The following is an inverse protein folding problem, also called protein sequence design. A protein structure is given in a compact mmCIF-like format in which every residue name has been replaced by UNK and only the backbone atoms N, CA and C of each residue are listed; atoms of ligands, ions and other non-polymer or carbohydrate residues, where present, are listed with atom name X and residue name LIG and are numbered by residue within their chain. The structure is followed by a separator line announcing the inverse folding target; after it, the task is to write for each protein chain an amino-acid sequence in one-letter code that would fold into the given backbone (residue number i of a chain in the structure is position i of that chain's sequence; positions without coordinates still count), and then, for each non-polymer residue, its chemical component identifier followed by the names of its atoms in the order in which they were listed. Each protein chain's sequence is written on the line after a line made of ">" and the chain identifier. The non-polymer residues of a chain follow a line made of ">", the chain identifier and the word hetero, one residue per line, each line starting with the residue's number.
data_IF_972527898197
#
_entry.id   IF_972527898197
#
_cell.length_a   1.000
_cell.length_b   1.000
_cell.length_c   1.000
_cell.angle_alpha   90.00
_cell.angle_beta   90.00
_cell.angle_gamma   90.00
#
_symmetry.space_group_name_H-M   'P 1'
#
loop_
_entity.id
_entity.type
_entity.pdbx_description
1 polymer ?
#
# COMPACT_ATOMS: atom_id res chain seq x y z
N UNK A 1 -27.99 -6.04 83.37
CA UNK A 1 -29.29 -5.06 82.91
C UNK A 1 -29.21 -3.84 81.84
N UNK A 2 -30.39 -3.98 81.29
CA UNK A 2 -30.80 -2.64 80.21
C UNK A 2 -29.37 -1.64 79.53
N UNK A 3 -29.61 -1.62 78.43
CA UNK A 3 -30.52 -0.93 77.48
C UNK A 3 -30.44 0.67 77.07
N UNK A 4 -30.10 0.93 75.58
CA UNK A 4 -30.38 2.42 75.04
C UNK A 4 -29.27 2.94 74.50
N UNK A 5 -28.50 2.63 73.43
CA UNK A 5 -28.88 3.50 72.19
C UNK A 5 -28.34 4.90 71.96
N UNK A 6 -27.49 5.08 70.92
CA UNK A 6 -27.77 6.13 69.65
C UNK A 6 -26.23 6.42 69.12
N UNK A 7 -26.18 5.79 67.56
CA UNK A 7 -25.51 6.24 66.33
C UNK A 7 -25.94 7.70 66.17
N UNK A 8 -25.55 9.03 65.35
CA UNK A 8 -25.12 8.95 64.67
C UNK A 8 -23.64 10.18 64.49
N UNK A 9 -23.72 9.74 63.21
CA UNK A 9 -22.84 11.15 62.35
C UNK A 9 -21.39 11.14 62.30
N UNK A 10 -20.83 10.68 61.56
CA UNK A 10 -19.77 11.18 60.43
C UNK A 10 -18.07 10.82 60.72
N UNK A 11 -17.95 10.19 59.20
CA UNK A 11 -16.78 9.91 57.84
C UNK A 11 -16.72 11.03 57.04
N UNK A 12 -16.29 12.05 57.38
CA UNK A 12 -16.39 12.92 56.46
C UNK A 12 -15.15 14.25 56.51
N UNK A 13 -13.89 12.96 57.39
CA UNK A 13 -12.32 14.15 57.11
C UNK A 13 -11.93 12.68 56.60
N UNK A 14 -12.30 12.18 55.70
CA UNK A 14 -11.10 11.03 55.02
C UNK A 14 -10.99 11.26 53.68
N UNK A 15 -11.70 11.89 53.18
CA UNK A 15 -12.23 12.25 51.14
C UNK A 15 -11.81 13.95 51.34
N UNK A 16 -10.78 14.60 52.03
CA UNK A 16 -10.50 15.68 51.59
C UNK A 16 -8.70 16.08 50.74
N UNK A 17 -8.22 14.98 51.08
CA UNK A 17 -6.75 14.77 50.76
C UNK A 17 -6.24 14.09 49.58
N UNK A 18 -6.87 14.16 48.22
CA UNK A 18 -6.55 14.02 46.53
C UNK A 18 -7.46 14.97 46.28
N UNK A 19 -7.95 16.24 46.73
CA UNK A 19 -8.57 17.15 45.48
C UNK A 19 -7.33 18.07 45.42
N UNK A 20 -5.75 17.93 45.42
CA UNK A 20 -4.95 19.12 44.52
C UNK A 20 -5.68 19.23 43.37
N UNK A 21 -5.75 20.92 43.18
CA UNK A 21 -6.96 21.65 42.91
C UNK A 21 -6.63 21.17 41.67
N UNK A 22 -7.35 20.79 40.35
CA UNK A 22 -7.46 20.70 39.15
C UNK A 22 -7.01 22.15 38.39
N UNK A 23 -7.24 23.38 39.23
CA UNK A 23 -6.63 24.83 38.87
C UNK A 23 -5.16 24.91 38.80
N UNK A 24 -4.63 23.63 39.83
CA UNK A 24 -3.02 24.11 39.62
C UNK A 24 -2.55 23.20 38.72
N UNK A 25 -2.99 21.87 38.37
CA UNK A 25 -2.67 21.24 37.45
C UNK A 25 -2.72 21.66 36.51
N UNK A 26 -3.86 22.47 35.68
CA UNK A 26 -3.80 23.14 34.73
C UNK A 26 -3.40 24.40 34.80
N UNK A 27 -3.02 24.95 35.33
CA UNK A 27 -1.88 26.39 35.36
C UNK A 27 -0.40 25.53 35.34
N UNK A 28 -0.54 24.75 36.32
CA UNK A 28 1.16 24.26 35.50
C UNK A 28 1.44 23.61 34.17
N UNK A 29 0.30 23.16 33.33
CA UNK A 29 0.40 22.52 32.16
C UNK A 29 0.26 24.07 31.28
N UNK A 30 -0.98 24.75 31.50
CA UNK A 30 -1.17 26.32 31.26
C UNK A 30 0.43 26.79 30.61
N UNK A 31 1.25 27.00 31.49
CA UNK A 31 2.67 27.08 31.95
C UNK A 31 3.62 26.80 30.74
N UNK A 32 3.28 25.67 30.78
CA UNK A 32 4.53 24.99 29.32
C UNK A 32 3.52 24.96 28.26
N UNK A 33 2.31 25.17 28.50
CA UNK A 33 1.62 25.30 26.72
C UNK A 33 2.40 27.15 26.47
N UNK A 34 2.30 27.71 27.08
CA UNK A 34 2.33 29.27 27.14
C UNK A 34 4.40 29.24 26.56
N UNK A 35 4.86 28.65 27.61
CA UNK A 35 6.54 28.36 26.83
C UNK A 35 6.62 27.99 25.97
N UNK A 36 5.79 27.36 24.75
CA UNK A 36 5.71 26.80 23.40
C UNK A 36 4.70 27.26 22.27
N UNK A 37 4.42 28.53 22.63
CA UNK A 37 4.07 29.46 21.73
C UNK A 37 5.18 30.25 21.20
N UNK A 38 5.56 30.38 20.03
CA UNK A 38 6.53 31.13 19.24
C UNK A 38 6.94 32.81 19.61
N UNK A 39 7.79 33.39 20.46
CA UNK A 39 8.17 34.54 20.28
C UNK A 39 8.39 35.46 19.27
N UNK A 40 7.33 35.31 18.14
CA UNK A 40 7.74 36.08 17.25
C UNK A 40 6.34 36.95 16.73
N UNK A 41 5.89 37.70 17.39
CA UNK A 41 5.66 38.92 16.35
C UNK A 41 5.53 40.57 16.91
N UNK A 42 6.17 41.45 16.90
CA UNK A 42 6.74 42.78 17.78
C UNK A 42 5.42 43.30 18.16
N UNK A 43 6.12 44.06 19.53
CA UNK A 43 5.06 44.98 20.49
C UNK A 43 3.81 45.93 19.66
N UNK A 44 2.78 45.15 20.30
CA UNK A 44 1.58 45.44 20.03
C UNK A 44 1.38 46.21 22.11
N UNK A 45 1.35 47.37 22.82
CA UNK A 45 0.90 47.81 23.89
C UNK A 45 -0.48 46.98 24.09
N UNK A 46 -0.37 46.05 24.80
CA UNK A 46 -1.52 45.21 25.39
C UNK A 46 -1.53 44.16 26.23
N UNK A 47 -0.54 43.46 26.80
CA UNK A 47 0.15 42.56 27.55
C UNK A 47 -0.59 42.67 28.73
N UNK A 48 -1.34 43.79 29.50
CA UNK A 48 -1.32 43.68 30.81
C UNK A 48 -2.94 43.39 30.83
N UNK A 49 -3.80 43.32 30.10
CA UNK A 49 -5.01 42.52 30.30
C UNK A 49 -5.16 40.94 29.39
N UNK A 50 -4.37 40.29 29.75
CA UNK A 50 -4.58 38.66 29.63
C UNK A 50 -4.07 37.92 31.06
N UNK A 51 -5.11 38.39 31.66
CA UNK A 51 -5.28 37.51 33.26
C UNK A 51 -7.27 37.98 32.95
N UNK A 52 -7.56 36.28 33.38
CA UNK A 52 -8.91 36.17 32.78
C UNK A 52 -9.78 36.21 31.68
N UNK A 53 -9.12 35.47 30.42
CA UNK A 53 -9.99 34.49 30.27
C UNK A 53 -10.07 32.80 30.54
N UNK A 54 -11.16 33.00 30.47
CA UNK A 54 -11.93 31.66 31.10
C UNK A 54 -11.01 30.50 29.77
N UNK A 55 -10.00 29.73 29.96
CA UNK A 55 -9.64 28.74 29.43
C UNK A 55 -11.28 28.02 29.17
N UNK A 56 -11.73 27.75 27.69
CA UNK A 56 -12.78 27.24 27.36
C UNK A 56 -12.13 25.97 26.72
N UNK A 57 -12.46 24.55 27.60
CA UNK A 57 -11.81 23.24 27.37
C UNK A 57 -12.27 23.31 26.11
N UNK A 58 -11.79 22.73 25.12
CA UNK A 58 -12.22 22.22 23.99
C UNK A 58 -12.37 20.82 24.02
N UNK A 59 -13.70 20.50 23.35
CA UNK A 59 -14.44 19.42 23.47
C UNK A 59 -14.02 19.05 21.88
N UNK A 60 -13.48 17.66 22.15
CA UNK A 60 -13.47 16.85 20.72
C UNK A 60 -14.95 16.48 19.90
N UNK A 61 -15.24 16.61 18.92
CA UNK A 61 -16.45 15.80 18.60
C UNK A 61 -16.43 14.49 17.48
N UNK A 62 -16.78 13.31 18.32
CA UNK A 62 -16.58 12.28 17.60
C UNK A 62 -17.86 12.39 15.77
N UNK A 63 -16.51 11.98 15.09
CA UNK A 63 -17.31 11.67 13.40
C UNK A 63 -17.80 10.39 13.62
N UNK A 64 -19.62 10.28 13.47
CA UNK A 64 -19.85 8.70 12.92
C UNK A 64 -20.72 9.14 11.54
N UNK A 65 -20.97 7.90 11.17
CA UNK A 65 -22.01 7.87 9.77
C UNK A 65 -23.32 8.77 9.93
N UNK A 66 -24.08 8.78 10.98
CA UNK A 66 -24.97 9.56 11.61
C UNK A 66 -25.23 10.98 11.60
N UNK A 67 -23.85 11.51 11.82
CA UNK A 67 -23.30 13.04 12.21
C UNK A 67 -22.87 13.88 11.30
N UNK A 68 -21.99 13.30 10.88
CA UNK A 68 -20.95 14.30 10.02
C UNK A 68 -21.68 15.41 8.96
N UNK A 69 -22.80 14.78 8.48
CA UNK A 69 -23.07 15.53 6.93
C UNK A 69 -23.86 16.83 8.16
N UNK A 70 -24.33 16.68 9.83
CA UNK A 70 -24.84 17.90 10.07
C UNK A 70 -23.66 18.61 11.28
N UNK A 71 -22.51 18.15 10.83
CA UNK A 71 -22.00 18.63 11.43
C UNK A 71 -20.66 19.94 10.26
N UNK A 72 -20.86 18.87 9.33
CA UNK A 72 -20.40 20.05 8.25
C UNK A 72 -20.85 20.63 7.20
N UNK A 73 -22.79 20.89 7.78
CA UNK A 73 -23.29 21.57 7.39
C UNK A 73 -22.77 23.44 7.20
N UNK A 74 -23.43 23.94 6.18
CA UNK A 74 -22.99 24.96 6.34
C UNK A 74 -23.84 26.09 7.63
N UNK A 75 -23.20 26.71 8.42
CA UNK A 75 -23.76 27.13 9.64
C UNK A 75 -23.77 28.59 9.16
N UNK A 76 -24.22 29.60 9.33
CA UNK A 76 -24.92 31.04 9.71
C UNK A 76 -23.28 31.98 9.65
N UNK A 77 -22.11 30.75 10.40
CA UNK A 77 -21.20 31.58 10.71
C UNK A 77 -19.97 31.04 9.96
N UNK A 78 -18.94 31.38 9.10
CA UNK A 78 -18.01 30.36 8.95
C UNK A 78 -17.17 29.85 9.95
N UNK A 79 -16.93 28.51 10.12
CA UNK A 79 -16.34 27.42 10.79
C UNK A 79 -15.30 26.76 10.13
N UNK A 80 -14.19 26.35 10.78
CA UNK A 80 -12.83 25.89 10.66
C UNK A 80 -13.19 24.20 11.40
N UNK A 81 -12.87 23.32 10.86
CA UNK A 81 -12.81 21.88 11.41
C UNK A 81 -11.52 21.23 11.14
N UNK A 82 -10.97 20.88 12.40
CA UNK A 82 -9.82 19.98 12.13
C UNK A 82 -10.01 18.98 12.66
N UNK A 83 -10.00 17.92 11.49
CA UNK A 83 -10.95 16.59 11.90
C UNK A 83 -9.15 15.66 12.26
N UNK A 84 -9.42 14.54 13.53
CA UNK A 84 -7.79 13.36 13.04
C UNK A 84 -8.44 12.31 12.71
N UNK A 85 -8.10 11.42 11.85
CA UNK A 85 -8.46 10.37 10.96
C UNK A 85 -7.45 9.45 11.89
N UNK A 86 -8.40 8.59 12.38
CA UNK A 86 -7.29 7.14 13.24
C UNK A 86 -7.76 6.03 12.90
N UNK A 87 -6.66 5.34 12.60
CA UNK A 87 -7.26 3.69 12.32
C UNK A 87 -7.42 2.61 13.26
N UNK A 88 -7.20 2.90 14.82
CA UNK A 88 -6.81 2.21 15.58
C UNK A 88 -5.77 1.30 15.72
N UNK A 89 -6.25 -0.02 16.12
CA UNK A 89 -5.22 -1.07 16.28
C UNK A 89 -5.17 -2.38 14.71
N UNK A 90 -6.45 -2.27 14.22
CA UNK A 90 -6.58 -2.96 12.98
C UNK A 90 -6.47 -2.08 11.65
N UNK A 91 -7.07 -1.05 11.37
CA UNK A 91 -6.93 -0.38 10.21
C UNK A 91 -5.43 0.28 9.57
N UNK A 92 -4.58 0.30 11.37
CA UNK A 92 -3.89 1.34 10.89
C UNK A 92 -2.19 0.28 11.23
N UNK A 93 -2.95 -0.74 10.79
CA UNK A 93 -1.59 -2.24 11.05
C UNK A 93 -0.76 -2.64 12.65
N UNK A 94 -1.70 -1.30 13.59
CA UNK A 94 -0.97 -1.26 15.44
C UNK A 94 -0.16 0.24 15.28
N UNK A 95 -0.01 0.73 14.53
CA UNK A 95 1.02 1.66 14.74
C UNK A 95 0.32 3.26 14.54
N UNK A 96 -0.79 3.29 14.83
CA UNK A 96 -1.58 4.39 14.94
C UNK A 96 -1.64 5.06 16.36
N UNK A 97 -1.28 4.10 17.47
CA UNK A 97 -1.32 4.70 19.08
C UNK A 97 -0.48 5.85 19.41
N UNK A 98 0.44 5.80 18.81
CA UNK A 98 1.15 7.24 19.22
C UNK A 98 1.00 8.27 18.48
N UNK A 99 -0.03 7.96 17.40
CA UNK A 99 -0.41 9.04 16.47
C UNK A 99 -1.76 9.78 17.57
N UNK A 100 -2.78 8.70 18.24
CA UNK A 100 -3.85 9.30 19.05
C UNK A 100 -3.23 9.31 19.94
N UNK A 101 -2.14 9.13 20.99
CA UNK A 101 -1.46 10.01 22.06
C UNK A 101 -1.10 11.00 22.39
N UNK A 102 -0.44 11.17 21.14
CA UNK A 102 -0.23 12.94 20.33
C UNK A 102 -1.34 13.60 19.87
N UNK A 103 -2.05 13.53 19.65
CA UNK A 103 -3.36 14.42 19.25
C UNK A 103 -4.26 14.51 20.78
N UNK A 104 -4.39 13.70 21.40
CA UNK A 104 -5.10 13.79 22.85
C UNK A 104 -4.50 15.11 23.26
N UNK A 105 -2.70 14.69 23.73
CA UNK A 105 -2.15 15.61 24.27
C UNK A 105 -2.27 17.15 23.41
N UNK A 106 -2.26 17.01 22.19
CA UNK A 106 -2.34 17.96 21.35
C UNK A 106 -3.82 19.02 21.41
N UNK A 107 -4.93 18.41 22.19
CA UNK A 107 -6.27 19.24 22.76
C UNK A 107 -5.93 20.30 23.88
N UNK A 108 -5.30 19.92 24.50
CA UNK A 108 -4.85 21.28 25.50
C UNK A 108 -3.79 22.32 25.05
N UNK A 109 -3.41 22.12 23.71
CA UNK A 109 -2.71 23.27 23.45
C UNK A 109 -3.54 23.75 22.53
N UNK A 110 -4.39 23.30 21.54
CA UNK A 110 -5.52 23.96 21.02
C UNK A 110 -6.58 24.82 22.16
N UNK A 111 -7.10 23.84 23.26
CA UNK A 111 -7.67 25.05 24.02
C UNK A 111 -6.73 26.31 24.63
N UNK A 112 -5.54 26.26 24.67
CA UNK A 112 -5.16 27.37 25.56
C UNK A 112 -4.86 28.41 24.02
N UNK A 113 -5.40 28.23 23.11
CA UNK A 113 -5.65 29.19 21.54
C UNK A 113 -6.68 29.64 21.42
N UNK A 114 -7.04 30.75 21.27
CA UNK A 114 -8.41 31.37 21.48
C UNK A 114 -8.69 30.91 19.59
N UNK A 115 -7.90 31.39 18.70
CA UNK A 115 -8.00 30.93 17.36
C UNK A 115 -8.21 29.57 16.49
N UNK A 116 -8.18 28.84 17.86
CA UNK A 116 -8.16 27.35 16.99
C UNK A 116 -9.56 26.59 16.34
N UNK A 117 -9.18 25.88 15.47
CA UNK A 117 -10.80 25.34 14.85
C UNK A 117 -11.47 24.20 16.16
N UNK A 118 -12.27 24.09 15.54
CA UNK A 118 -13.33 22.89 16.00
C UNK A 118 -12.43 21.63 16.31
N UNK A 119 -12.65 20.69 16.64
CA UNK A 119 -11.57 19.76 16.70
C UNK A 119 -12.82 18.60 16.49
N UNK A 120 -12.34 17.52 15.67
CA UNK A 120 -12.74 16.25 15.08
C UNK A 120 -12.01 14.95 15.21
N UNK A 121 -12.90 14.09 15.52
CA UNK A 121 -12.02 12.31 15.81
C UNK A 121 -13.03 11.82 14.73
N UNK A 122 -11.95 10.82 14.02
CA UNK A 122 -12.81 10.29 13.36
C UNK A 122 -11.97 8.80 13.46
N UNK A 123 -12.58 7.97 14.10
CA UNK A 123 -12.09 6.27 14.00
C UNK A 123 -12.65 5.64 12.53
N UNK A 124 -11.84 4.96 12.17
CA UNK A 124 -11.77 4.11 11.16
C UNK A 124 -12.13 2.66 11.58
N UNK A 125 -11.52 2.19 12.37
CA UNK A 125 -11.93 0.51 13.23
C UNK A 125 -13.51 0.64 13.56
N UNK A 126 -14.21 1.70 14.14
CA UNK A 126 -15.15 1.75 14.47
C UNK A 126 -16.43 2.33 13.23
N UNK A 127 -15.69 3.13 12.28
CA UNK A 127 -16.59 3.83 11.36
C UNK A 127 -16.03 3.36 9.88
N UNK A 128 -15.54 2.38 9.82
CA UNK A 128 -15.27 1.49 8.71
C UNK A 128 -15.74 2.26 7.37
N UNK A 129 -17.18 2.25 7.14
CA UNK A 129 -17.74 2.82 5.74
C UNK A 129 -17.85 4.22 5.84
N UNK A 130 -17.49 4.75 6.70
CA UNK A 130 -17.48 6.31 6.25
C UNK A 130 -16.15 6.77 6.29
N UNK A 131 -15.02 5.81 6.89
CA UNK A 131 -13.90 6.42 6.32
C UNK A 131 -13.72 5.73 4.71
N UNK A 132 -13.95 4.70 4.76
CA UNK A 132 -14.13 4.27 2.71
C UNK A 132 -14.72 5.14 2.07
N UNK A 133 -15.94 5.45 2.47
CA UNK A 133 -16.58 6.69 1.59
C UNK A 133 -15.81 7.98 1.57
N UNK A 134 -14.97 8.62 2.68
CA UNK A 134 -14.54 9.36 2.43
C UNK A 134 -12.96 8.87 1.54
N UNK A 135 -12.42 8.11 1.52
CA UNK A 135 -11.24 7.46 1.02
C UNK A 135 -10.29 7.91 2.52
N UNK A 136 -10.70 7.97 3.27
CA UNK A 136 -9.70 8.54 4.36
C UNK A 136 -8.59 7.30 4.94
N UNK A 137 -7.31 7.79 4.59
CA UNK A 137 -6.31 7.20 5.02
C UNK A 137 -5.28 7.35 6.39
N UNK A 138 -5.31 6.82 7.26
CA UNK A 138 -5.14 6.92 8.86
C UNK A 138 -3.51 6.54 8.71
N UNK A 139 -2.57 7.15 9.37
CA UNK A 139 -3.43 8.61 10.60
C UNK A 139 -2.98 9.71 9.85
N UNK A 140 -4.22 10.71 9.38
CA UNK A 140 -4.19 12.29 9.13
C UNK A 140 -5.30 13.12 9.75
N UNK A 141 -4.55 14.14 9.15
CA UNK A 141 -4.98 15.49 10.22
C UNK A 141 -5.67 16.26 8.77
N UNK A 142 -7.35 16.14 8.85
CA UNK A 142 -7.66 16.86 7.78
C UNK A 142 -8.54 18.23 8.09
N UNK A 143 -8.51 18.96 7.61
CA UNK A 143 -8.86 20.31 7.38
C UNK A 143 -9.70 21.11 7.02
N UNK A 144 -10.84 21.22 7.40
CA UNK A 144 -12.05 21.42 6.82
C UNK A 144 -12.37 22.61 6.95
N UNK A 145 -12.70 23.82 5.87
CA UNK A 145 -13.33 25.53 6.02
C UNK A 145 -14.29 25.19 5.51
N UNK A 146 -15.56 25.22 6.56
CA UNK A 146 -16.64 25.24 6.15
C UNK A 146 -17.39 26.66 5.85
N UNK A 147 -17.50 27.25 4.91
CA UNK A 147 -17.78 28.86 4.61
C UNK A 147 -19.35 29.08 5.41
N UNK A 148 -19.51 30.42 5.59
CA UNK A 148 -20.89 30.80 6.10
C UNK A 148 -22.01 30.45 4.82
N UNK A 149 -23.03 29.90 4.92
CA UNK A 149 -24.39 30.04 4.34
C UNK A 149 -24.76 31.74 3.59
N UNK A 150 -24.41 31.84 2.25
CA UNK A 150 -24.85 33.01 1.63
C UNK A 150 -25.95 32.78 0.77
N UNK A 151 -27.49 32.65 1.10
CA UNK A 151 -28.58 32.70 0.10
C UNK A 151 -28.68 31.28 0.29
N UNK A 152 -28.99 30.37 -1.54
CA UNK A 152 -29.94 29.34 -1.23
C UNK A 152 -28.92 28.10 -1.93
N UNK A 153 -27.49 28.62 -2.74
CA UNK A 153 -27.06 27.77 -3.11
C UNK A 153 -25.48 27.47 -1.80
N UNK A 154 -25.31 26.32 -1.52
CA UNK A 154 -24.35 26.28 -0.92
C UNK A 154 -22.70 26.48 -1.08
N UNK A 155 -21.81 27.02 -0.14
CA UNK A 155 -20.40 26.93 -1.02
C UNK A 155 -19.76 26.25 -1.35
N UNK A 156 -18.67 25.96 -1.96
CA UNK A 156 -17.44 24.60 -1.56
C UNK A 156 -17.03 25.08 -0.07
N UNK A 157 -16.80 23.72 -0.18
CA UNK A 157 -15.79 23.28 1.85
C UNK A 157 -14.53 22.92 0.78
N UNK A 158 -13.86 24.08 1.76
CA UNK A 158 -12.37 23.42 1.07
C UNK A 158 -12.14 22.65 1.92
N UNK A 159 -10.91 21.59 1.79
CA UNK A 159 -10.77 20.57 2.08
C UNK A 159 -9.10 20.18 1.79
N UNK A 160 -8.49 20.39 3.19
CA UNK A 160 -7.15 19.94 3.13
C UNK A 160 -6.48 18.58 3.98
N UNK A 161 -5.87 17.74 3.33
CA UNK A 161 -5.86 16.53 4.34
C UNK A 161 -3.99 16.42 4.07
N UNK A 162 -3.85 16.13 5.29
CA UNK A 162 -1.87 16.13 5.98
C UNK A 162 -1.92 14.68 6.74
N UNK A 163 -1.61 14.01 5.93
CA UNK A 163 -0.90 12.30 6.22
C UNK A 163 0.23 12.59 7.84
N UNK A 164 0.19 12.40 8.63
CA UNK A 164 1.15 11.74 9.57
C UNK A 164 1.90 10.85 9.40
N UNK A 165 2.87 10.96 9.94
CA UNK A 165 3.85 10.06 10.76
C UNK A 165 3.70 9.09 11.59
N UNK A 166 3.06 7.80 11.79
CA UNK A 166 2.49 7.06 12.80
C UNK A 166 3.36 7.34 14.03
N UNK A 167 5.07 6.87 14.03
CA UNK A 167 6.17 7.09 15.11
C UNK A 167 6.10 8.08 15.61
N UNK A 168 6.34 9.21 14.65
CA UNK A 168 7.55 10.23 14.85
C UNK A 168 6.59 11.64 15.13
N UNK A 169 5.12 11.25 15.04
CA UNK A 169 4.27 12.47 15.44
C UNK A 169 4.72 12.90 16.90
N UNK A 170 4.55 14.29 16.99
CA UNK A 170 4.51 14.67 18.25
C UNK A 170 3.04 16.10 18.44
N UNK A 171 2.66 16.30 19.92
CA UNK A 171 1.04 17.21 20.17
C UNK A 171 1.42 18.15 19.24
N UNK A 172 3.28 18.53 19.57
CA UNK A 172 3.78 20.09 18.55
C UNK A 172 3.66 20.19 16.87
N UNK A 173 3.67 19.04 16.52
CA UNK A 173 3.74 19.20 14.83
C UNK A 173 2.39 18.92 15.02
N UNK A 174 1.34 18.40 15.55
CA UNK A 174 -0.10 18.28 14.92
C UNK A 174 -0.37 19.64 15.41
N UNK A 175 -0.11 21.13 16.42
CA UNK A 175 -0.50 21.88 16.62
C UNK A 175 0.18 23.07 15.56
N UNK A 176 1.08 22.39 15.34
CA UNK A 176 1.78 22.86 14.28
C UNK A 176 1.52 23.19 12.46
N UNK A 177 0.53 22.38 12.80
CA UNK A 177 -0.65 22.52 11.12
C UNK A 177 -1.51 23.27 11.14
N UNK A 178 -1.84 23.67 12.24
CA UNK A 178 -2.78 24.78 12.35
C UNK A 178 -2.37 26.51 12.48
N UNK A 179 -1.03 26.45 13.54
CA UNK A 179 -0.56 27.37 13.70
C UNK A 179 0.49 28.14 12.92
N UNK A 180 1.20 27.60 11.99
CA UNK A 180 1.84 27.94 10.59
C UNK A 180 0.82 27.63 9.57
N UNK A 181 -0.64 27.48 9.55
CA UNK A 181 -1.43 27.22 8.19
C UNK A 181 -0.46 26.24 7.55
N UNK A 182 0.30 24.82 7.59
CA UNK A 182 1.23 24.01 6.70
C UNK A 182 0.31 23.22 5.75
N UNK A 183 -1.30 23.38 6.09
CA UNK A 183 -2.00 22.39 5.39
C UNK A 183 -2.09 23.16 4.13
N UNK A 184 -2.05 24.75 3.94
CA UNK A 184 -2.79 25.67 2.41
C UNK A 184 -1.28 25.13 1.62
N UNK A 185 0.22 24.51 2.34
CA UNK A 185 0.83 24.47 1.41
C UNK A 185 1.12 23.01 0.06
N UNK A 186 -0.42 22.61 0.47
CA UNK A 186 -1.07 21.29 -0.60
C UNK A 186 -2.42 21.73 -1.00
N UNK A 187 -2.68 21.42 -2.12
CA UNK A 187 -3.69 21.87 -3.21
C UNK A 187 -5.16 21.72 -2.18
N UNK A 188 -6.25 22.08 -2.25
CA UNK A 188 -7.75 21.28 -2.04
C UNK A 188 -7.64 20.69 -2.32
N UNK A 189 -8.44 19.43 -1.92
CA UNK A 189 -8.87 18.23 -2.44
C UNK A 189 -10.05 18.48 -2.80
N UNK A 190 -10.22 18.07 -4.31
CA UNK A 190 -11.20 18.60 -5.17
C UNK A 190 -11.83 17.23 -5.80
N UNK A 191 -11.41 15.78 -5.62
CA UNK A 191 -11.85 14.64 -6.15
C UNK A 191 -13.43 14.26 -5.74
N UNK A 192 -13.87 12.73 -7.06
CA UNK A 192 -15.03 12.81 -6.71
C UNK A 192 -15.33 11.75 -5.49
N UNK A 193 -14.31 12.11 -4.38
CA UNK A 193 -14.91 11.29 -2.86
C UNK A 193 -14.76 12.27 -2.13
N UNK A 194 -14.87 13.76 -2.47
CA UNK A 194 -14.60 14.73 -1.30
C UNK A 194 -16.00 14.88 -0.72
N UNK A 195 -16.06 14.69 0.35
CA UNK A 195 -17.16 14.62 1.43
C UNK A 195 -18.54 15.38 1.37
N UNK A 196 -18.30 16.33 1.37
CA UNK A 196 -19.29 17.38 0.85
C UNK A 196 -19.84 18.02 -0.45
N UNK A 197 -18.90 18.16 -1.26
CA UNK A 197 -18.40 18.66 -2.62
C UNK A 197 -18.19 18.35 -3.80
N UNK A 198 -17.92 17.09 -3.47
CA UNK A 198 -17.73 15.49 -4.58
C UNK A 198 -18.48 15.01 -5.38
N UNK A 199 -18.55 14.63 -6.44
CA UNK A 199 -19.58 14.19 -6.88
C UNK A 199 -20.35 13.92 -6.73
N UNK A 200 -20.15 12.16 -6.12
CA UNK A 200 -20.80 11.22 -5.32
C UNK A 200 -21.44 12.18 -3.73
N UNK A 201 -20.44 12.92 -3.18
CA UNK A 201 -21.53 13.95 -2.69
C UNK A 201 -22.90 14.70 -2.64
N UNK A 202 -22.69 14.89 -4.06
CA UNK A 202 -23.59 16.39 -4.75
C UNK A 202 -25.21 15.20 -5.00
N UNK A 203 -24.35 13.60 -5.36
CA UNK A 203 -25.74 12.95 -5.73
C UNK A 203 -26.25 12.09 -4.61
N UNK A 204 -25.98 12.04 -3.43
CA UNK A 204 -25.74 11.30 -2.55
C UNK A 204 -25.82 9.82 -2.30
N UNK A 205 -24.44 9.41 -3.35
CA UNK A 205 -24.16 8.56 -3.59
C UNK A 205 -23.01 8.39 -2.92
N UNK A 206 -22.40 8.87 -2.12
CA UNK A 206 -21.20 8.86 -1.10
C UNK A 206 -21.08 7.47 -0.41
N UNK A 207 -21.86 7.69 0.83
CA UNK A 207 -22.42 6.35 1.46
C UNK A 207 -22.56 5.09 0.98
N UNK A 208 -23.54 4.84 -0.14
CA UNK A 208 -24.04 3.70 -1.24
C UNK A 208 -22.15 3.00 -1.68
N UNK A 209 -21.78 4.57 -2.22
CA UNK A 209 -19.91 3.48 -2.53
C UNK A 209 -19.29 3.63 -1.55
N UNK A 210 -19.44 4.36 -0.66
CA UNK A 210 -18.68 4.05 0.76
C UNK A 210 -18.64 2.29 1.57
N UNK A 211 -20.13 1.89 1.24
CA UNK A 211 -20.41 0.51 1.35
C UNK A 211 -20.14 -0.30 0.77
N UNK A 212 -20.15 -0.07 -0.57
CA UNK A 212 -19.51 -0.61 -1.72
C UNK A 212 -17.83 -1.23 -1.33
N UNK A 213 -17.08 -0.07 -1.27
CA UNK A 213 -15.89 0.22 -1.28
C UNK A 213 -15.35 -0.52 0.35
N UNK A 214 -16.17 -0.23 0.89
CA UNK A 214 -15.97 -1.08 2.46
C UNK A 214 -15.93 -2.88 2.07
N UNK A 215 -16.84 -2.91 1.42
CA UNK A 215 -17.13 -4.23 0.64
C UNK A 215 -16.03 -5.23 0.13
N UNK A 216 -15.72 -4.40 -0.83
CA UNK A 216 -14.07 -4.79 -1.69
C UNK A 216 -13.37 -4.65 -0.84
N UNK A 217 -13.18 -3.89 0.35
CA UNK A 217 -11.79 -4.42 0.86
C UNK A 217 -11.77 -5.09 2.00
N UNK A 218 -12.75 -5.82 2.03
CA UNK A 218 -13.38 -6.94 2.79
C UNK A 218 -12.74 -8.06 2.18
N UNK A 219 -12.84 -8.28 0.93
CA UNK A 219 -13.12 -9.45 0.41
C UNK A 219 -10.96 -9.98 0.47
N UNK A 220 -10.46 -10.93 1.24
CA UNK A 220 -9.47 -11.12 1.19
C UNK A 220 -8.42 -11.61 -0.27
N UNK A 221 -7.54 -11.17 -0.28
CA UNK A 221 -6.84 -11.05 -1.55
C UNK A 221 -6.82 -12.91 -2.69
N UNK A 222 -7.19 -13.62 -1.65
CA UNK A 222 -6.94 -14.96 -2.10
C UNK A 222 -8.23 -15.19 -2.72
N UNK A 223 -9.49 -15.13 -2.43
CA UNK A 223 -11.12 -15.15 -2.76
C UNK A 223 -10.46 -14.55 -4.37
N UNK A 224 -10.26 -13.64 -4.23
CA UNK A 224 -10.15 -13.10 -6.04
C UNK A 224 -9.33 -14.15 -6.50
N UNK A 225 -8.03 -14.40 -6.37
CA UNK A 225 -7.43 -15.50 -7.10
C UNK A 225 -8.47 -16.62 -7.51
N UNK A 226 -9.00 -17.54 -6.55
CA UNK A 226 -10.38 -18.36 -6.36
C UNK A 226 -11.04 -18.02 -7.44
N UNK A 227 -11.59 -16.89 -7.33
CA UNK A 227 -12.29 -16.41 -8.44
C UNK A 227 -12.17 -16.39 -9.64
N UNK A 228 -10.87 -15.34 -10.11
CA UNK A 228 -10.21 -15.45 -11.81
C UNK A 228 -10.11 -16.96 -11.88
N UNK A 229 -9.15 -18.00 -11.10
CA UNK A 229 -9.65 -19.54 -11.51
C UNK A 229 -10.81 -20.12 -12.32
N UNK A 230 -11.42 -20.01 -11.11
CA UNK A 230 -13.13 -20.16 -11.67
C UNK A 230 -13.48 -20.00 -12.82
N UNK A 231 -13.40 -18.83 -13.26
CA UNK A 231 -14.01 -18.04 -14.45
C UNK A 231 -12.90 -18.09 -15.52
N UNK A 232 -11.05 -18.19 -15.20
CA UNK A 232 -10.85 -18.75 -16.09
C UNK A 232 -11.05 -20.09 -16.97
N UNK A 233 -11.55 -21.04 -15.48
CA UNK A 233 -11.62 -22.41 -15.97
C UNK A 233 -12.78 -22.47 -16.89
N UNK A 234 -13.98 -21.87 -16.42
CA UNK A 234 -15.22 -22.07 -17.20
C UNK A 234 -15.11 -21.16 -18.67
N UNK A 235 -14.38 -20.24 -19.09
CA UNK A 235 -13.58 -19.74 -20.13
C UNK A 235 -12.89 -20.78 -21.09
N UNK A 236 -11.85 -21.82 -20.39
CA UNK A 236 -11.12 -22.61 -21.09
C UNK A 236 -11.70 -23.93 -21.38
N UNK A 237 -12.79 -24.53 -20.24
CA UNK A 237 -13.72 -25.51 -20.44
C UNK A 237 -14.84 -25.64 -21.58
N UNK A 238 -14.89 -24.94 -22.58
CA UNK A 238 -15.65 -23.98 -24.02
C UNK A 238 -15.13 -24.25 -25.26
N UNK A 239 -14.36 -24.85 -25.66
CA UNK A 239 -13.70 -24.68 -27.40
C UNK A 239 -15.25 -24.05 -27.94
N UNK A 240 -15.44 -22.52 -28.67
CA UNK A 240 -16.95 -22.42 -29.17
C UNK A 240 -16.53 -23.75 -30.43
N UNK A 241 -18.30 -24.64 -30.44
CA UNK A 241 -17.86 -25.58 -31.25
C UNK A 241 -17.54 -24.41 -32.57
N UNK A 242 -16.81 -24.48 -33.50
CA UNK A 242 -16.58 -24.15 -35.11
C UNK A 242 -17.74 -24.89 -36.05
N UNK A 243 -18.95 -24.29 -35.68
CA UNK A 243 -20.15 -25.18 -36.23
C UNK A 243 -21.43 -24.00 -36.14
N UNK A 244 -21.38 -22.57 -36.56
CA UNK A 244 -21.82 -21.81 -36.97
C UNK A 244 -21.06 -20.48 -37.45
N UNK A 245 -20.42 -19.99 -38.34
CA UNK A 245 -19.86 -19.25 -38.86
C UNK A 245 -20.57 -18.57 -39.58
N UNK A 246 -22.01 -18.10 -39.10
CA UNK A 246 -23.03 -16.80 -39.99
C UNK A 246 -23.87 -16.73 -39.07
N UNK A 247 -23.30 -16.05 -37.98
CA UNK A 247 -24.15 -14.65 -36.84
C UNK A 247 -22.72 -13.89 -36.56
N UNK A 248 -22.86 -13.18 -37.42
CA UNK A 248 -22.29 -11.77 -37.01
C UNK A 248 -22.95 -11.20 -35.30
N UNK A 249 -22.10 -10.85 -34.35
CA UNK A 249 -22.64 -10.67 -32.88
C UNK A 249 -22.74 -9.04 -33.30
N UNK A 250 -24.30 -8.79 -32.23
CA UNK A 250 -24.71 -7.19 -32.88
C UNK A 250 -23.64 -6.64 -32.66
N UNK A 251 -23.39 -4.96 -32.87
CA UNK A 251 -22.61 -4.05 -32.62
C UNK A 251 -22.20 -3.70 -31.44
N UNK A 252 -23.50 -3.83 -31.09
CA UNK A 252 -24.05 -3.79 -29.25
C UNK A 252 -22.62 -4.47 -28.49
N UNK A 253 -22.51 -5.68 -28.99
CA UNK A 253 -21.93 -6.72 -28.07
C UNK A 253 -19.95 -6.23 -27.65
N UNK A 254 -19.75 -5.63 -28.74
CA UNK A 254 -18.66 -5.34 -29.09
C UNK A 254 -18.14 -4.07 -28.17
N UNK A 255 -19.53 -3.37 -28.43
CA UNK A 255 -19.47 -1.63 -27.23
C UNK A 255 -19.21 -1.98 -26.27
N UNK A 256 -20.22 -3.06 -25.56
CA UNK A 256 -20.51 -3.41 -24.25
C UNK A 256 -18.63 -3.96 -23.54
N UNK A 257 -18.44 -4.69 -24.53
CA UNK A 257 -16.97 -5.51 -24.40
C UNK A 257 -16.50 -4.25 -23.91
N UNK A 258 -15.82 -3.39 -25.22
CA UNK A 258 -14.73 -2.43 -24.91
C UNK A 258 -15.20 -1.28 -24.17
N UNK A 259 -16.27 -1.04 -23.25
CA UNK A 259 -16.49 -0.62 -22.04
C UNK A 259 -16.23 -0.62 -21.07
N UNK A 260 -16.37 -2.43 -20.95
CA UNK A 260 -16.11 -3.24 -19.71
C UNK A 260 -14.21 -3.07 -19.76
N UNK A 261 -13.93 -3.75 -20.82
CA UNK A 261 -12.46 -2.99 -21.03
C UNK A 261 -12.08 -1.88 -20.18
N UNK A 262 -12.33 -0.85 -21.08
CA UNK A 262 -11.83 0.61 -20.94
C UNK A 262 -12.07 0.87 -19.32
N UNK A 263 -13.56 0.63 -19.08
CA UNK A 263 -13.75 0.80 -17.32
C UNK A 263 -12.86 0.59 -15.98
N UNK A 264 -12.36 -0.90 -16.31
CA UNK A 264 -11.70 -1.83 -15.71
C UNK A 264 -10.13 -1.53 -15.99
N UNK A 265 -9.99 -0.80 -16.79
CA UNK A 265 -8.68 -0.20 -17.66
C UNK A 265 -7.85 0.87 -16.60
N UNK A 266 -9.34 1.48 -16.97
CA UNK A 266 -9.14 3.02 -16.72
C UNK A 266 -9.70 2.73 -15.30
N UNK A 267 -10.29 1.90 -14.64
CA UNK A 267 -10.08 2.21 -12.89
C UNK A 267 -8.62 2.06 -12.35
N UNK A 268 -7.87 0.84 -12.60
CA UNK A 268 -6.37 0.86 -12.41
C UNK A 268 -5.69 1.78 -12.90
N UNK A 269 -5.90 2.68 -13.77
CA UNK A 269 -4.82 3.48 -14.23
C UNK A 269 -5.05 4.42 -13.22
N UNK A 270 -6.36 4.82 -12.76
CA UNK A 270 -6.93 6.32 -11.99
C UNK A 270 -6.69 5.96 -10.32
N UNK A 271 -6.58 4.02 -10.11
CA UNK A 271 -6.15 4.20 -8.78
C UNK A 271 -4.40 4.35 -8.13
N UNK A 272 -3.99 3.92 -9.83
CA UNK A 272 -2.15 3.69 -10.20
C UNK A 272 -2.09 5.65 -9.81
N UNK A 273 -2.69 6.42 -10.41
CA UNK A 273 -2.37 8.12 -10.43
C UNK A 273 -3.03 8.81 -9.12
N UNK A 274 -3.61 8.08 -8.20
CA UNK A 274 -4.06 8.46 -6.58
C UNK A 274 -3.20 7.74 -5.95
N UNK A 275 -2.35 6.95 -6.30
CA UNK A 275 -1.33 6.15 -4.99
C UNK A 275 0.22 7.31 -5.64
N UNK A 276 0.03 7.95 -6.69
CA UNK A 276 1.41 9.56 -6.88
C UNK A 276 2.15 8.19 -8.07
N UNK A 277 1.80 7.34 -8.81
CA UNK A 277 2.90 6.47 -9.64
C UNK A 277 3.42 7.04 -10.92
N UNK A 278 2.16 8.38 -11.50
CA UNK A 278 2.00 8.74 -12.22
C UNK A 278 2.09 10.78 -12.62
N UNK A 279 2.60 10.51 -11.48
CA UNK A 279 2.89 11.91 -11.42
C UNK A 279 4.20 13.10 -12.68
N UNK A 280 4.02 13.00 -13.44
CA UNK A 280 4.89 13.44 -14.41
C UNK A 280 5.08 15.58 -13.96
N UNK A 281 6.50 15.45 -13.19
CA UNK A 281 6.42 16.75 -12.58
C UNK A 281 8.11 16.76 -11.91
N UNK A 282 8.94 17.64 -12.25
CA UNK A 282 10.55 17.85 -12.24
C UNK A 282 10.88 17.37 -11.01
N UNK A 283 11.85 17.05 -11.31
CA UNK A 283 13.23 16.96 -9.88
C UNK A 283 13.53 18.19 -9.56
N UNK A 284 13.13 18.44 -8.33
CA UNK A 284 13.51 19.11 -7.05
C UNK A 284 13.89 18.38 -6.24
N UNK A 285 14.94 18.31 -5.79
CA UNK A 285 15.81 17.42 -4.91
C UNK A 285 14.85 17.61 -3.60
N UNK A 286 15.11 16.95 -2.53
CA UNK A 286 14.75 16.53 -1.28
C UNK A 286 15.84 15.98 -0.66
N UNK A 287 16.11 16.26 0.28
CA UNK A 287 17.84 16.36 1.00
C UNK A 287 17.87 14.75 2.36
N UNK A 288 18.62 13.85 1.90
CA UNK A 288 18.52 12.69 2.62
C UNK A 288 18.72 13.16 4.03
N UNK A 289 18.28 12.05 4.71
CA UNK A 289 18.88 11.92 6.35
C UNK A 289 18.60 10.50 6.73
N UNK A 290 19.55 9.92 5.84
CA UNK A 290 19.97 8.67 6.80
C UNK A 290 21.08 8.38 5.69
N UNK A 291 21.88 8.48 7.32
CA UNK A 291 23.64 8.30 7.27
C UNK A 291 23.96 7.05 6.86
N UNK A 292 24.32 6.50 5.58
CA UNK A 292 24.92 5.41 4.99
C UNK A 292 26.36 5.94 4.01
N UNK A 293 27.46 5.80 4.97
CA UNK A 293 28.64 5.66 4.15
C UNK A 293 29.19 5.60 3.24
N UNK A 294 28.26 5.64 2.27
CA UNK A 294 28.42 5.19 0.64
C UNK A 294 30.25 5.74 0.08
N UNK A 295 30.87 4.96 -0.42
CA UNK A 295 32.16 5.58 -0.77
C UNK A 295 31.54 6.17 -2.39
N UNK A 296 32.22 7.30 -2.30
CA UNK A 296 32.16 8.25 -3.99
C UNK A 296 33.03 7.54 -4.55
N UNK A 297 32.27 7.05 -5.30
CA UNK A 297 32.50 6.45 -6.28
C UNK A 297 31.42 5.43 -7.27
N UNK A 298 30.55 5.89 -7.76
CA UNK A 298 29.62 5.15 -8.24
C UNK A 298 28.95 5.88 -9.29
N UNK A 299 29.26 6.79 -10.49
CA UNK A 299 28.52 6.96 -11.67
C UNK A 299 26.96 6.74 -11.80
N UNK A 300 26.03 7.91 -11.97
CA UNK A 300 24.54 7.37 -11.98
C UNK A 300 24.86 7.07 -13.75
N UNK A 301 24.46 5.68 -13.97
CA UNK A 301 24.54 5.17 -15.26
C UNK A 301 23.12 5.41 -15.43
N UNK A 302 22.35 5.85 -16.46
CA UNK A 302 21.12 6.08 -17.24
C UNK A 302 20.72 4.25 -17.36
N UNK A 303 19.15 4.61 -16.89
CA UNK A 303 18.16 3.34 -17.60
C UNK A 303 18.26 3.08 -18.86
N UNK A 304 18.56 3.10 -19.91
CA UNK A 304 19.07 2.82 -20.90
C UNK A 304 18.12 1.11 -21.42
N UNK A 305 17.15 1.18 -22.59
CA UNK A 305 16.31 -0.18 -22.95
C UNK A 305 17.68 -0.80 -22.96
N UNK A 306 16.94 -2.10 -22.17
CA UNK A 306 18.75 -2.88 -22.04
C UNK A 306 17.60 -4.00 -23.56
N UNK A 307 18.28 -3.93 -25.21
CA UNK A 307 18.40 -5.12 -25.24
C UNK A 307 18.86 -6.01 -24.66
N UNK A 308 17.72 -7.14 -24.84
CA UNK A 308 18.05 -8.89 -24.18
C UNK A 308 19.14 -9.09 -25.24
N UNK A 309 20.79 -9.45 -24.89
CA UNK A 309 21.57 -9.74 -25.79
C UNK A 309 21.03 -11.24 -25.99
N UNK A 310 20.44 -11.96 -26.68
CA UNK A 310 19.72 -12.42 -26.92
C UNK A 310 20.99 -13.75 -27.38
N UNK A 311 22.12 -14.33 -26.42
CA UNK A 311 23.27 -15.18 -26.57
C UNK A 311 22.66 -16.70 -26.45
N UNK A 312 21.29 -17.09 -26.53
CA UNK A 312 20.87 -18.17 -25.99
C UNK A 312 21.60 -18.65 -27.53
N UNK A 313 21.88 -19.17 -27.16
CA UNK A 313 22.37 -20.62 -28.81
C UNK A 313 21.48 -20.95 -29.23
N UNK A 314 21.54 -20.11 -30.31
CA UNK A 314 20.13 -20.46 -31.37
C UNK A 314 20.31 -21.77 -32.29
N UNK A 315 20.58 -22.99 -31.17
CA UNK A 315 20.35 -24.87 -31.47
C UNK A 315 19.21 -24.77 -32.59
N UNK A 316 18.79 -25.30 -33.66
CA UNK A 316 17.58 -25.37 -34.43
C UNK A 316 16.88 -26.45 -33.83
N UNK A 317 17.08 -27.12 -32.35
CA UNK A 317 15.74 -27.74 -32.01
C UNK A 317 16.15 -29.36 -32.19
N UNK A 318 17.28 -29.20 -32.98
CA UNK A 318 17.39 -31.13 -33.43
C UNK A 318 18.02 -31.53 -32.72
N UNK A 319 18.68 -31.13 -31.09
CA UNK A 319 19.16 -32.07 -30.19
C UNK A 319 17.86 -32.42 -29.19
N UNK A 320 16.67 -31.79 -29.49
CA UNK A 320 15.60 -31.67 -28.82
C UNK A 320 15.00 -33.50 -28.65
N UNK A 321 15.44 -34.51 -27.75
CA UNK A 321 14.29 -35.63 -28.29
C UNK A 321 12.64 -35.52 -28.05
N UNK A 322 11.79 -36.66 -28.57
CA UNK A 322 10.68 -36.41 -28.42
C UNK A 322 9.94 -37.35 -27.51
N UNK A 323 9.84 -36.83 -26.35
CA UNK A 323 9.04 -37.18 -25.07
C UNK A 323 7.75 -37.61 -25.20
N UNK A 324 7.02 -37.63 -26.33
CA UNK A 324 5.44 -38.02 -26.22
C UNK A 324 4.69 -39.20 -25.93
N UNK A 325 5.55 -40.15 -25.97
CA UNK A 325 5.26 -41.41 -25.58
C UNK A 325 5.50 -41.19 -24.18
N UNK A 326 6.02 -40.93 -23.18
CA UNK A 326 6.50 -41.09 -21.99
C UNK A 326 5.15 -40.40 -21.08
N UNK A 327 4.72 -40.71 -20.38
CA UNK A 327 3.76 -40.37 -19.65
C UNK A 327 3.58 -39.81 -17.97
N UNK A 328 5.20 -39.98 -17.81
CA UNK A 328 5.88 -39.50 -16.35
C UNK A 328 5.50 -37.44 -16.23
N UNK A 329 5.90 -37.63 -14.66
CA UNK A 329 5.63 -36.19 -14.19
C UNK A 329 7.04 -35.36 -15.14
N UNK A 330 6.62 -34.16 -15.28
CA UNK A 330 7.67 -33.50 -16.13
C UNK A 330 8.06 -32.12 -14.94
N UNK A 331 9.10 -32.26 -14.93
CA UNK A 331 9.51 -31.22 -14.48
C UNK A 331 10.77 -29.88 -14.76
N UNK A 332 11.33 -29.01 -14.21
CA UNK A 332 12.28 -27.66 -14.43
C UNK A 332 13.05 -28.04 -13.09
N UNK A 333 14.07 -28.36 -13.15
CA UNK A 333 15.58 -28.35 -12.11
C UNK A 333 16.03 -26.73 -12.88
N UNK A 334 16.35 -26.36 -11.69
CA UNK A 334 16.91 -24.98 -11.98
C UNK A 334 18.25 -24.94 -10.74
N UNK A 335 19.80 -25.14 -11.70
CA UNK A 335 20.98 -25.50 -11.17
C UNK A 335 21.45 -24.04 -10.53
N UNK A 336 21.49 -23.84 -9.26
CA UNK A 336 22.17 -22.41 -9.06
C UNK A 336 23.79 -22.18 -8.66
N UNK A 337 24.47 -21.65 -9.12
CA UNK A 337 25.72 -21.47 -8.69
C UNK A 337 25.99 -20.58 -7.45
N UNK A 338 26.56 -21.57 -6.46
CA UNK A 338 26.48 -21.05 -5.00
C UNK A 338 27.54 -20.39 -4.83
N UNK A 339 29.12 -20.49 -5.46
CA UNK A 339 30.03 -19.83 -5.45
C UNK A 339 30.30 -18.38 -6.19
N UNK A 340 29.31 -18.26 -6.45
CA UNK A 340 29.41 -16.42 -6.95
C UNK A 340 28.45 -15.82 -5.95
N UNK A 341 28.41 -15.85 -4.56
CA UNK A 341 28.30 -15.49 -3.66
C UNK A 341 26.26 -14.46 -4.11
N UNK A 342 25.62 -14.90 -4.52
CA UNK A 342 24.51 -13.98 -5.05
C UNK A 342 23.52 -13.86 -3.62
N UNK A 343 23.15 -12.77 -3.37
CA UNK A 343 22.15 -12.26 -2.89
C UNK A 343 20.96 -12.95 -2.90
N UNK A 344 19.73 -13.18 -2.08
CA UNK A 344 18.37 -13.71 -2.61
C UNK A 344 17.70 -13.53 -3.43
N UNK A 345 17.70 -11.99 -3.33
CA UNK A 345 16.12 -11.55 -4.87
C UNK A 345 17.55 -11.74 -5.98
N UNK A 346 18.91 -11.63 -6.37
CA UNK A 346 19.83 -12.03 -7.50
C UNK A 346 19.09 -13.46 -8.12
N UNK A 347 19.21 -14.51 -6.79
CA UNK A 347 19.50 -15.94 -7.22
C UNK A 347 17.28 -15.62 -7.74
N UNK A 348 16.31 -15.31 -7.50
CA UNK A 348 14.96 -15.14 -7.72
C UNK A 348 15.30 -14.70 -8.96
N UNK A 349 15.83 -13.20 -9.63
CA UNK A 349 15.27 -13.42 -10.89
C UNK A 349 16.27 -14.16 -11.40
N UNK A 350 17.87 -14.54 -11.71
CA UNK A 350 18.61 -15.45 -12.40
C UNK A 350 17.84 -16.74 -12.66
N UNK A 351 17.14 -17.67 -11.71
CA UNK A 351 15.91 -18.43 -11.69
C UNK A 351 14.94 -17.85 -12.04
N UNK A 352 14.16 -16.86 -12.26
CA UNK A 352 12.88 -16.35 -13.15
C UNK A 352 13.70 -16.36 -14.79
N UNK A 353 14.82 -16.21 -15.25
CA UNK A 353 14.93 -16.01 -16.38
C UNK A 353 15.49 -17.00 -16.97
N UNK A 354 16.25 -18.45 -16.46
CA UNK A 354 15.82 -19.59 -16.78
C UNK A 354 14.94 -20.75 -17.10
N UNK A 355 14.40 -20.12 -16.54
CA UNK A 355 12.34 -20.72 -16.73
C UNK A 355 11.91 -20.28 -18.26
N UNK A 356 11.95 -18.45 -18.12
CA UNK A 356 11.83 -18.23 -19.61
C UNK A 356 12.31 -18.48 -20.61
N UNK A 357 13.97 -18.89 -20.48
CA UNK A 357 14.17 -19.38 -21.61
C UNK A 357 14.17 -20.65 -21.71
N UNK A 358 13.93 -21.21 -20.70
CA UNK A 358 14.24 -23.23 -21.77
C UNK A 358 12.07 -23.07 -22.08
N UNK A 359 11.30 -22.17 -21.60
CA UNK A 359 9.93 -21.93 -21.96
C UNK A 359 10.00 -21.47 -23.51
N UNK A 360 10.37 -20.15 -23.77
CA UNK A 360 10.77 -19.70 -24.95
C UNK A 360 11.63 -20.46 -26.17
N UNK A 361 12.55 -21.31 -25.51
CA UNK A 361 13.07 -22.19 -26.80
C UNK A 361 12.24 -23.67 -27.21
N UNK A 362 11.56 -23.92 -25.46
CA UNK A 362 10.69 -25.16 -26.30
C UNK A 362 9.59 -25.03 -26.81
N UNK A 363 9.14 -23.43 -26.82
CA UNK A 363 7.77 -23.11 -27.59
C UNK A 363 8.15 -22.77 -28.97
N UNK A 364 9.29 -22.33 -29.60
CA UNK A 364 10.02 -22.11 -30.66
C UNK A 364 10.37 -23.63 -31.03
N UNK A 365 11.15 -24.53 -30.66
CA UNK A 365 11.69 -25.69 -30.91
C UNK A 365 11.06 -27.03 -31.31
N UNK A 366 10.02 -26.92 -30.25
CA UNK A 366 8.63 -27.90 -29.99
C UNK A 366 7.70 -27.35 -29.70
N UNK A 367 7.21 -26.76 -30.80
CA UNK A 367 5.49 -26.39 -30.20
C UNK A 367 4.49 -27.42 -30.03
N UNK A 368 4.94 -28.78 -31.43
CA UNK A 368 3.79 -30.02 -30.92
C UNK A 368 4.09 -31.16 -30.04
N UNK A 369 5.42 -30.58 -29.32
CA UNK A 369 5.88 -31.99 -28.00
C UNK A 369 4.85 -31.53 -27.23
N UNK A 370 4.00 -32.73 -26.47
CA UNK A 370 3.65 -32.54 -25.53
C UNK A 370 3.63 -32.53 -24.39
N UNK A 371 5.43 -32.49 -23.62
CA UNK A 371 6.16 -32.16 -23.31
C UNK A 371 6.02 -31.15 -22.04
N UNK A 372 5.70 -29.63 -23.15
CA UNK A 372 5.37 -28.60 -22.20
C UNK A 372 4.49 -28.19 -21.88
N UNK A 373 3.20 -29.23 -22.84
CA UNK A 373 1.62 -28.93 -22.38
C UNK A 373 1.30 -29.68 -20.75
N UNK A 374 2.09 -31.04 -21.20
CA UNK A 374 1.57 -31.69 -19.51
C UNK A 374 2.81 -30.88 -18.44
N UNK A 375 3.40 -30.16 -18.66
CA UNK A 375 4.28 -29.30 -17.45
C UNK A 375 3.32 -28.27 -16.69
N UNK A 376 2.85 -27.52 -17.78
CA UNK A 376 1.93 -26.55 -17.78
C UNK A 376 0.29 -27.31 -16.80
N UNK A 377 -0.04 -28.35 -17.34
CA UNK A 377 -0.97 -28.50 -16.88
C UNK A 377 -0.70 -29.51 -15.70
N UNK A 378 0.38 -30.13 -15.08
CA UNK A 378 0.69 -31.01 -13.99
C UNK A 378 1.59 -29.59 -12.91
N UNK A 379 0.87 -28.16 -13.05
CA UNK A 379 1.77 -27.21 -11.91
C UNK A 379 2.85 -26.72 -12.03
N UNK A 380 3.71 -26.89 -13.28
CA UNK A 380 5.02 -26.34 -13.64
C UNK A 380 5.56 -26.40 -12.72
N UNK A 381 6.18 -27.67 -12.19
CA UNK A 381 6.92 -27.72 -10.76
C UNK A 381 8.35 -27.14 -11.39
N UNK A 382 9.38 -26.90 -10.45
CA UNK A 382 10.30 -26.26 -10.35
C UNK A 382 10.95 -26.77 -9.37
N UNK A 383 12.25 -27.34 -9.45
CA UNK A 383 13.09 -27.05 -8.26
C UNK A 383 14.32 -26.58 -8.23
N UNK A 384 14.66 -25.61 -7.20
CA UNK A 384 16.13 -25.28 -7.02
C UNK A 384 17.37 -26.41 -6.48
N UNK A 385 17.91 -26.12 -7.40
CA UNK A 385 18.96 -26.73 -6.73
C UNK A 385 20.77 -26.21 -6.98
N UNK A 386 21.21 -26.59 -6.06
CA UNK A 386 23.10 -25.84 -6.35
C UNK A 386 24.14 -26.70 -6.61
N UNK A 387 24.92 -26.23 -7.22
CA UNK A 387 26.16 -26.58 -8.08
C UNK A 387 27.59 -25.56 -6.90
N UNK A 388 28.87 -25.80 -7.04
CA UNK A 388 29.78 -24.69 -6.58
C UNK A 388 31.17 -24.66 -7.29
N UNK A 389 30.63 -24.98 -8.94
CA UNK A 389 31.56 -24.84 -9.75
C UNK A 389 30.62 -24.77 -11.40
N UNK A 390 31.31 -23.99 -12.41
CA UNK A 390 31.36 -23.34 -13.44
C UNK A 390 31.15 -25.06 -14.46
N UNK A 391 32.28 -25.43 -14.37
CA UNK A 391 32.83 -26.63 -15.07
C UNK A 391 31.57 -28.23 -14.93
N UNK A 392 31.28 -27.78 -13.45
CA UNK A 392 29.89 -28.62 -13.10
C UNK A 392 28.95 -28.51 -13.73
N UNK A 393 28.54 -27.16 -13.83
CA UNK A 393 27.69 -26.85 -14.62
C UNK A 393 27.23 -26.95 -16.10
N UNK A 394 28.73 -26.69 -16.85
CA UNK A 394 28.43 -27.16 -18.22
C UNK A 394 29.21 -28.77 -18.16
N UNK A 395 29.24 -29.28 -17.46
CA UNK A 395 29.28 -30.67 -17.64
C UNK A 395 27.56 -31.28 -17.77
N UNK A 396 26.89 -30.71 -16.64
CA UNK A 396 25.68 -31.16 -16.61
C UNK A 396 24.80 -30.51 -17.71
N UNK A 397 24.98 -29.32 -18.10
CA UNK A 397 24.35 -29.26 -19.36
C UNK A 397 24.38 -29.91 -20.73
N UNK A 398 26.03 -30.34 -20.66
CA UNK A 398 26.18 -31.14 -22.21
C UNK A 398 25.93 -32.69 -21.85
N UNK A 399 25.52 -33.36 -20.77
CA UNK A 399 24.70 -34.17 -20.02
C UNK A 399 23.06 -34.13 -20.66
N UNK A 400 22.72 -33.09 -20.12
CA UNK A 400 21.22 -32.63 -20.66
C UNK A 400 20.95 -33.15 -21.77
N UNK A 401 22.10 -31.92 -22.72
CA UNK A 401 21.60 -32.07 -24.16
C UNK A 401 22.07 -33.41 -25.15
N UNK A 402 22.82 -33.80 -24.10
CA UNK A 402 23.26 -35.25 -25.03
C UNK A 402 22.04 -36.49 -24.76
N UNK A 403 21.24 -36.30 -23.79
CA UNK A 403 19.90 -36.65 -23.58
C UNK A 403 18.60 -36.18 -24.54
N UNK A 404 18.84 -35.43 -25.01
CA UNK A 404 17.68 -34.46 -25.71
C UNK A 404 16.92 -33.76 -24.85
N UNK A 405 17.95 -33.44 -23.77
CA UNK A 405 17.06 -32.10 -23.10
C UNK A 405 17.14 -31.09 -23.16
N UNK A 406 16.28 -29.88 -22.61
CA UNK A 406 16.28 -28.65 -22.62
C UNK A 406 16.55 -28.04 -22.07
N UNK A 407 18.47 -27.39 -22.08
CA UNK A 407 18.63 -27.65 -21.22
C UNK A 407 19.30 -25.97 -21.84
N UNK A 408 19.03 -24.60 -20.58
CA UNK A 408 19.57 -23.29 -21.21
C UNK A 408 20.27 -22.60 -20.02
N UNK A 409 21.04 -22.33 -20.13
CA UNK A 409 22.37 -21.67 -18.93
C UNK A 409 22.36 -20.09 -19.22
N UNK A 410 21.97 -18.87 -18.11
CA UNK A 410 21.39 -17.69 -17.93
C UNK A 410 23.40 -17.12 -17.39
N UNK A 411 23.93 -16.38 -18.19
CA UNK A 411 24.82 -15.40 -17.92
C UNK A 411 24.24 -13.96 -17.57
N UNK A 412 25.29 -13.35 -16.43
CA UNK A 412 24.59 -12.17 -15.35
C UNK A 412 25.73 -11.29 -16.54
N UNK A 413 24.67 -9.95 -17.43
CA UNK A 413 24.84 -9.23 -17.77
C UNK A 413 26.48 -8.14 -17.38
N UNK A 414 26.72 -8.28 -15.79
CA UNK A 414 27.94 -7.96 -15.63
C UNK A 414 27.64 -6.16 -14.64
N UNK A 415 26.13 -6.04 -14.35
CA UNK A 415 25.78 -4.84 -13.78
C UNK A 415 25.45 -5.16 -12.31
N UNK A 416 25.92 -6.13 -12.06
CA UNK A 416 26.39 -6.53 -10.58
C UNK A 416 27.70 -6.77 -10.00
N UNK A 417 27.65 -7.37 -8.47
CA UNK A 417 28.72 -7.87 -8.04
C UNK A 417 29.98 -8.83 -8.40
N UNK A 418 28.98 -9.57 -9.58
CA UNK A 418 29.75 -10.68 -9.97
C UNK A 418 30.70 -10.55 -11.42
N UNK A 419 31.61 -11.18 -11.81
CA UNK A 419 32.35 -11.18 -13.34
C UNK A 419 31.13 -10.55 -13.82
N UNK A 420 31.01 -9.75 -15.08
CA UNK A 420 30.18 -9.87 -16.25
C UNK A 420 30.62 -11.16 -17.54
N UNK A 421 29.22 -11.59 -17.57
CA UNK A 421 29.43 -12.85 -18.61
C UNK A 421 29.57 -14.24 -17.77
N UNK A 422 29.63 -14.07 -16.24
CA UNK A 422 29.70 -15.70 -15.34
C UNK A 422 28.28 -16.45 -15.76
N UNK A 423 28.78 -17.07 -15.93
CA UNK A 423 27.23 -18.07 -16.30
C UNK A 423 26.81 -18.50 -14.42
N UNK A 424 25.22 -18.19 -14.37
CA UNK A 424 24.79 -18.04 -12.72
C UNK A 424 23.98 -19.32 -12.87
N UNK A 425 22.76 -19.96 -13.91
CA UNK A 425 22.06 -19.96 -13.02
C UNK A 425 21.42 -21.74 -14.81
N UNK A 426 21.60 -22.73 -14.64
CA UNK A 426 21.19 -23.81 -16.01
C UNK A 426 19.72 -24.08 -15.29
N UNK A 427 18.70 -23.83 -16.59
CA UNK A 427 17.85 -24.66 -16.72
C UNK A 427 17.25 -25.88 -17.14
N UNK A 428 17.23 -26.74 -17.04
CA UNK A 428 16.78 -28.31 -17.08
C UNK A 428 15.68 -28.39 -16.93
N UNK A 429 14.49 -29.01 -18.19
CA UNK A 429 13.27 -29.17 -18.50
C UNK A 429 13.26 -30.33 -19.12
N UNK A 430 12.50 -31.68 -18.61
CA UNK A 430 12.10 -32.88 -19.05
C UNK A 430 11.30 -33.67 -17.76
N UNK A 431 11.30 -34.63 -18.68
CA UNK A 431 10.64 -36.03 -18.01
C UNK A 431 11.43 -36.27 -16.85
N UNK A 432 11.03 -36.96 -15.70
CA UNK A 432 11.62 -36.44 -14.32
C UNK A 432 12.83 -37.68 -13.99
N UNK A 433 12.60 -39.11 -14.58
CA UNK A 433 13.37 -40.21 -14.61
C UNK A 433 14.71 -39.18 -15.48
N UNK A 434 14.70 -38.55 -16.77
CA UNK A 434 15.49 -38.21 -17.38
C UNK A 434 16.43 -36.92 -16.92
N UNK A 435 15.66 -36.43 -16.02
CA UNK A 435 16.18 -34.90 -15.64
C UNK A 435 16.90 -35.48 -14.33
N UNK A 436 16.43 -36.43 -13.38
CA UNK A 436 17.01 -36.72 -11.86
C UNK A 436 18.20 -37.86 -12.65
N UNK A 437 18.22 -38.31 -13.75
CA UNK A 437 19.60 -39.04 -13.93
C UNK A 437 20.95 -37.89 -14.86
N UNK A 438 20.51 -36.79 -14.77
CA UNK A 438 21.62 -35.61 -14.53
C UNK A 438 21.78 -34.95 -13.57
N UNK A 439 20.71 -34.50 -12.68
CA UNK A 439 20.70 -33.66 -11.05
C UNK A 439 20.56 -34.43 -10.13
N UNK A 440 20.09 -35.50 -9.96
CA UNK A 440 19.46 -36.07 -8.95
C UNK A 440 20.57 -36.08 -7.77
N UNK A 441 21.90 -36.38 -8.12
CA UNK A 441 23.08 -36.58 -7.14
C UNK A 441 23.19 -34.65 -6.35
N UNK A 442 22.70 -33.86 -6.91
CA UNK A 442 22.74 -32.73 -6.45
C UNK A 442 21.92 -31.96 -5.39
N UNK A 443 22.16 -30.92 -3.83
CA UNK A 443 21.74 -30.45 -2.99
C UNK A 443 20.81 -29.87 -3.35
N UNK A 444 19.52 -29.71 -2.89
CA UNK A 444 18.85 -28.23 -2.47
C UNK A 444 19.60 -27.05 -2.51
N UNK A 445 18.88 -26.23 -2.61
CA UNK A 445 19.56 -24.59 -2.90
C UNK A 445 19.62 -24.48 -1.53
#
# INVERSE_FOLDING_TARGET
>A
MRFIQLLPILPALAAAQEQAPLADRVQGWFNRAKSYLPTATPVIPAVEKVVEQKVHEKTVTPFNLTNWQSILAPSAKPQDWLVFVTGGNKTCFGRCGQAEKSFNESVLLFSADPTSPNLGYLNCESNQVLCSAWSAGAPSVWHFQVPAQVGEQRPATTLHTVFLNSTTVTPQTIYKIHAEKTYEKKPAYEGALHPTDGFLAQNGLLVPAGYVIYAFSAIPSWLFMIFISFFSRTMIFKPPKMADLDHTPSTTVYVVATAIIAGVTGYFIGQGASLGLFSSKEKEGWPNSYNVKVHRDSSDEEYEDEEESDCADEGDGSELANFDKNNEEVKLVLVVRTDLGMTKGKIAAQCSHATLACYKYLTANSPNSSMLRRWEAQGQAKIALQTKSEEEMETLQAQAISLGLCARVITDAGRTQIASGSRTVLGVLGPKSVVDGVTGHLKLL
#
